data_IF_093135973637
#
_entry.id   IF_093135973637
#
_cell.length_a   1.000
_cell.length_b   1.000
_cell.length_c   1.000
_cell.angle_alpha   90.00
_cell.angle_beta   90.00
_cell.angle_gamma   90.00
#
_symmetry.space_group_name_H-M   'P 1'
#
loop_
_entity.id
_entity.type
_entity.pdbx_description
1 polymer ?
#
# COMPACT_ATOMS: atom_id res chain seq x y z
N UNK A 1 18.88 -22.11 10.80
CA UNK A 1 17.62 -20.87 11.14
C UNK A 1 18.08 -20.41 12.47
N UNK A 2 18.49 -19.15 12.33
CA UNK A 2 18.99 -18.02 13.95
C UNK A 2 18.13 -17.10 13.55
N UNK A 3 16.76 -16.85 13.92
CA UNK A 3 15.78 -15.43 14.27
C UNK A 3 17.46 -14.68 14.66
N UNK A 4 17.98 -13.63 14.32
CA UNK A 4 18.47 -12.40 15.05
C UNK A 4 17.92 -11.97 15.83
N UNK A 5 17.73 -11.72 16.87
CA UNK A 5 16.72 -10.73 17.84
C UNK A 5 17.45 -9.20 17.34
N UNK A 6 16.55 -8.34 16.91
CA UNK A 6 16.52 -7.03 16.29
C UNK A 6 16.54 -6.11 17.34
N UNK A 7 17.31 -5.59 18.31
CA UNK A 7 17.11 -4.42 19.35
C UNK A 7 17.53 -3.36 18.59
N UNK A 8 16.64 -2.27 18.59
CA UNK A 8 17.17 -0.91 18.40
C UNK A 8 17.58 -0.22 16.77
N UNK A 9 16.25 0.04 16.36
CA UNK A 9 16.41 2.01 16.13
C UNK A 9 15.26 2.25 15.02
N UNK A 10 14.41 2.75 15.28
CA UNK A 10 13.47 3.84 14.68
C UNK A 10 13.14 4.83 15.48
N UNK A 11 14.12 6.01 14.72
CA UNK A 11 14.06 6.91 15.10
C UNK A 11 14.67 8.07 14.19
N UNK A 12 14.29 8.96 14.06
CA UNK A 12 15.53 10.25 13.72
C UNK A 12 14.86 10.06 11.78
N UNK A 13 14.23 10.61 10.83
CA UNK A 13 14.19 11.03 9.65
C UNK A 13 13.51 12.16 9.39
N UNK A 14 13.50 13.14 9.96
CA UNK A 14 12.96 14.40 9.94
C UNK A 14 14.08 15.22 8.77
N UNK A 15 13.71 14.77 7.72
CA UNK A 15 14.83 15.64 6.68
C UNK A 15 14.61 17.22 6.60
N UNK A 16 15.06 18.22 6.60
CA UNK A 16 14.98 19.56 6.81
C UNK A 16 15.49 19.95 5.54
N UNK A 17 14.50 20.51 4.34
CA UNK A 17 15.22 20.43 3.02
C UNK A 17 14.91 22.10 3.30
N UNK A 18 16.68 22.33 2.76
CA UNK A 18 16.85 24.27 2.29
C UNK A 18 16.28 23.83 1.01
N UNK A 19 15.50 25.72 1.03
CA UNK A 19 15.07 26.16 -0.51
C UNK A 19 16.03 26.80 -1.73
N UNK A 20 16.64 26.13 -2.77
CA UNK A 20 17.04 27.14 -3.89
C UNK A 20 16.35 27.19 -5.00
N UNK A 21 15.76 28.42 -5.35
CA UNK A 21 14.71 28.85 -6.07
C UNK A 21 15.83 28.73 -7.35
N UNK A 22 15.10 28.51 -8.54
CA UNK A 22 15.44 28.59 -10.05
C UNK A 22 14.40 29.13 -10.72
N UNK A 23 14.22 30.17 -11.28
CA UNK A 23 12.46 30.80 -11.93
C UNK A 23 13.17 30.15 -13.60
N UNK A 24 11.93 29.88 -13.61
CA UNK A 24 11.86 29.18 -15.24
C UNK A 24 10.48 29.46 -15.77
N UNK A 25 10.04 30.30 -16.62
CA UNK A 25 9.12 30.42 -17.99
C UNK A 25 9.41 29.86 -19.05
N UNK A 26 8.41 28.10 -19.09
CA UNK A 26 8.17 28.55 -20.23
C UNK A 26 6.79 28.21 -20.70
N UNK A 27 5.40 28.42 -21.34
CA UNK A 27 4.84 28.08 -21.91
C UNK A 27 4.94 27.21 -22.97
N UNK A 28 3.77 25.87 -22.47
CA UNK A 28 3.37 24.99 -23.25
C UNK A 28 2.15 24.30 -23.27
N UNK A 29 1.65 24.70 -24.11
CA UNK A 29 -0.11 23.55 -24.60
C UNK A 29 0.30 22.63 -25.09
N UNK A 30 -1.05 21.66 -24.28
CA UNK A 30 -0.77 20.59 -24.33
C UNK A 30 -1.94 19.41 -24.00
N UNK A 31 -2.95 19.36 -24.31
CA UNK A 31 -4.49 18.19 -24.40
C UNK A 31 -4.37 17.60 -22.82
N UNK A 32 -5.25 17.87 -22.08
CA UNK A 32 -5.70 16.52 -21.32
C UNK A 32 -7.25 17.11 -20.30
N UNK A 33 -8.05 16.50 -21.87
CA UNK A 33 -9.77 16.62 -21.20
C UNK A 33 -10.81 15.82 -20.42
N UNK A 34 -9.83 14.71 -20.96
CA UNK A 34 -10.74 13.44 -20.20
C UNK A 34 -10.56 13.52 -18.81
N UNK A 35 -9.72 13.56 -17.92
CA UNK A 35 -9.57 14.18 -16.46
C UNK A 35 -10.43 15.23 -16.06
N UNK A 36 -10.54 16.38 -16.18
CA UNK A 36 -11.34 17.31 -15.55
C UNK A 36 -12.97 17.27 -15.99
N UNK A 37 -13.39 16.85 -16.95
CA UNK A 37 -14.86 16.37 -17.07
C UNK A 37 -15.61 15.33 -15.60
N UNK A 38 -14.20 14.08 -15.37
CA UNK A 38 -14.95 13.20 -14.28
C UNK A 38 -15.01 14.02 -13.08
N UNK A 39 -13.39 15.04 -12.71
CA UNK A 39 -13.93 15.42 -11.40
C UNK A 39 -14.24 16.72 -11.38
N UNK A 40 -14.87 17.30 -11.93
CA UNK A 40 -15.97 18.42 -11.95
C UNK A 40 -17.85 17.75 -12.00
N UNK A 41 -17.64 16.27 -12.55
CA UNK A 41 -19.10 15.68 -12.44
C UNK A 41 -19.45 15.12 -11.11
N UNK A 42 -17.85 14.55 -10.50
CA UNK A 42 -18.00 13.88 -8.90
C UNK A 42 -18.18 15.03 -8.05
N UNK A 43 -17.67 16.40 -8.18
CA UNK A 43 -17.68 17.59 -7.57
C UNK A 43 -18.92 17.97 -7.49
N UNK A 44 -19.48 17.77 -8.54
CA UNK A 44 -21.05 18.46 -8.99
C UNK A 44 -22.06 17.20 -7.95
N UNK A 45 -22.10 16.29 -7.64
CA UNK A 45 -22.35 15.31 -7.34
C UNK A 45 -22.17 14.88 -5.44
N UNK A 46 -21.23 15.76 -5.16
CA UNK A 46 -20.73 15.49 -3.70
C UNK A 46 -21.19 15.96 -2.17
N UNK A 47 -21.68 14.90 -1.76
CA UNK A 47 -22.41 15.34 -0.78
C UNK A 47 -21.95 15.23 0.43
N UNK A 48 -21.07 16.28 1.11
CA UNK A 48 -20.43 16.58 2.81
C UNK A 48 -21.28 15.38 3.51
N UNK A 49 -19.92 14.79 4.04
CA UNK A 49 -20.21 14.09 5.31
C UNK A 49 -19.75 14.39 6.48
N UNK A 50 -20.42 14.21 7.53
CA UNK A 50 -20.06 15.56 9.03
C UNK A 50 -19.62 16.62 8.57
N UNK A 51 -18.36 16.97 9.42
CA UNK A 51 -17.19 18.64 9.48
C UNK A 51 -17.46 19.11 8.38
N UNK A 52 -17.58 18.00 6.60
CA UNK A 52 -17.26 18.13 5.42
C UNK A 52 -15.51 17.61 5.04
N UNK A 53 -15.04 17.21 6.19
CA UNK A 53 -13.65 16.37 5.64
C UNK A 53 -13.96 15.60 4.49
N UNK A 54 -14.97 14.76 4.58
CA UNK A 54 -15.49 13.76 3.36
C UNK A 54 -16.61 13.69 2.52
N UNK A 55 -16.78 13.14 1.83
CA UNK A 55 -17.99 13.59 1.08
C UNK A 55 -18.61 11.90 0.28
N UNK A 56 -19.53 11.96 0.17
CA UNK A 56 -20.03 10.47 -0.63
C UNK A 56 -20.57 11.40 -2.38
N UNK A 57 -19.69 10.57 -2.98
CA UNK A 57 -19.15 11.37 -4.44
C UNK A 57 -20.22 10.21 -4.46
N UNK A 58 -20.34 9.09 -4.44
CA UNK A 58 -21.23 8.00 -5.59
C UNK A 58 -19.99 7.16 -5.51
N UNK A 59 -19.84 5.97 -6.51
CA UNK A 59 -18.71 5.12 -7.00
C UNK A 59 -17.77 5.73 -7.69
N UNK A 60 -16.36 4.90 -6.79
CA UNK A 60 -15.59 5.47 -7.29
C UNK A 60 -15.05 5.34 -9.05
N UNK A 61 -14.34 6.55 -9.45
CA UNK A 61 -14.45 6.42 -10.66
C UNK A 61 -13.24 5.42 -11.39
N UNK A 62 -12.69 4.87 -12.71
CA UNK A 62 -11.87 4.74 -13.24
C UNK A 62 -11.49 3.01 -12.26
N UNK A 63 -12.59 2.61 -11.84
CA UNK A 63 -12.79 1.33 -11.76
C UNK A 63 -12.55 0.33 -12.84
N UNK A 64 -11.95 -0.83 -12.93
CA UNK A 64 -11.45 -2.23 -13.66
C UNK A 64 -13.15 -2.34 -14.19
N UNK A 65 -12.93 -3.47 -15.32
CA UNK A 65 -14.26 -3.93 -15.56
C UNK A 65 -14.66 -5.08 -14.42
N UNK A 66 -15.63 -4.86 -13.99
CA UNK A 66 -16.35 -6.10 -12.77
C UNK A 66 -15.88 -7.76 -13.07
N UNK A 67 -15.36 -8.27 -12.41
CA UNK A 67 -14.44 -9.01 -12.29
C UNK A 67 -15.40 -10.46 -12.88
N UNK A 68 -15.21 -11.38 -13.82
CA UNK A 68 -15.77 -12.65 -14.12
C UNK A 68 -14.78 -13.89 -13.55
N UNK A 69 -15.58 -14.74 -13.85
CA UNK A 69 -14.85 -15.95 -13.22
C UNK A 69 -14.28 -16.48 -14.57
N UNK A 70 -13.03 -17.12 -14.07
CA UNK A 70 -12.29 -18.24 -14.98
C UNK A 70 -13.33 -19.46 -15.17
N UNK A 71 -13.26 -19.05 -16.77
CA UNK A 71 -13.47 -20.17 -17.89
C UNK A 71 -12.92 -21.51 -17.15
N UNK A 72 -13.12 -22.72 -17.69
CA UNK A 72 -12.63 -23.81 -17.16
C UNK A 72 -11.24 -23.86 -18.54
N UNK A 73 -10.16 -24.40 -17.45
CA UNK A 73 -8.62 -24.46 -18.07
C UNK A 73 -8.37 -23.18 -18.40
N UNK A 74 -8.78 -21.92 -18.25
CA UNK A 74 -8.02 -20.44 -18.30
C UNK A 74 -6.99 -20.16 -17.88
N UNK A 75 -5.81 -19.66 -18.12
CA UNK A 75 -4.64 -19.80 -17.02
C UNK A 75 -5.26 -18.15 -16.72
N UNK A 76 -5.08 -18.13 -15.52
CA UNK A 76 -5.54 -17.16 -14.13
C UNK A 76 -4.22 -15.60 -14.77
N UNK A 77 -4.93 -15.01 -14.71
CA UNK A 77 -4.16 -13.61 -14.92
C UNK A 77 -3.23 -13.35 -13.78
N UNK A 78 -1.86 -12.66 -14.15
CA UNK A 78 -0.69 -12.28 -13.31
C UNK A 78 -1.24 -11.28 -12.63
N UNK A 79 -1.39 -11.06 -11.15
CA UNK A 79 -2.12 -9.98 -10.35
C UNK A 79 -0.37 -9.69 -10.02
N UNK A 80 -0.34 -8.17 -10.04
CA UNK A 80 0.71 -7.84 -9.22
C UNK A 80 -0.14 -6.36 -8.32
N UNK A 81 0.50 -6.27 -7.10
CA UNK A 81 -0.40 -5.08 -6.79
C UNK A 81 1.07 -4.41 -5.50
N UNK A 82 1.04 -2.97 -6.04
CA UNK A 82 1.79 -1.73 -5.51
C UNK A 82 1.33 -1.26 -4.42
N UNK A 83 1.99 -1.10 -2.99
CA UNK A 83 0.92 -0.64 -2.02
C UNK A 83 2.11 0.25 -1.40
N UNK A 84 1.36 1.07 -0.62
CA UNK A 84 2.49 2.20 0.15
C UNK A 84 1.96 2.59 1.73
N UNK A 85 2.57 2.09 2.47
CA UNK A 85 2.99 2.12 3.84
C UNK A 85 3.09 3.81 4.81
N UNK A 86 1.49 3.88 5.16
CA UNK A 86 1.83 5.54 5.88
C UNK A 86 1.14 6.40 4.59
N UNK A 87 1.59 6.27 3.36
CA UNK A 87 1.02 7.20 3.04
C UNK A 87 1.32 8.61 3.01
N UNK A 88 1.64 9.26 3.39
CA UNK A 88 1.84 10.91 3.44
C UNK A 88 3.15 11.30 2.63
N UNK A 89 2.47 12.41 2.13
CA UNK A 89 3.51 13.34 1.74
C UNK A 89 4.21 14.70 2.08
N UNK A 90 5.89 14.16 2.07
CA UNK A 90 6.63 14.80 2.67
C UNK A 90 7.30 15.92 2.34
N UNK A 91 6.73 16.39 0.87
CA UNK A 91 7.63 17.55 0.59
C UNK A 91 8.59 16.55 -0.55
N UNK A 92 8.31 15.20 -0.86
CA UNK A 92 9.75 14.74 -1.57
C UNK A 92 9.10 14.16 -3.03
N UNK A 93 7.81 14.53 -3.08
CA UNK A 93 6.72 14.66 -4.45
C UNK A 93 7.38 12.75 -4.91
N UNK A 94 7.03 12.00 -4.11
CA UNK A 94 6.83 10.62 -4.73
C UNK A 94 5.79 10.09 -4.74
N UNK A 95 4.95 11.20 -3.72
CA UNK A 95 3.00 10.48 -3.85
C UNK A 95 2.55 10.79 -5.56
N UNK A 96 2.93 12.48 -5.96
CA UNK A 96 2.83 12.64 -7.20
C UNK A 96 2.75 11.77 -7.72
N UNK A 97 4.44 11.87 -8.19
CA UNK A 97 5.60 10.69 -8.72
C UNK A 97 4.76 9.13 -8.99
N UNK A 98 4.40 8.23 -7.76
CA UNK A 98 3.80 7.22 -8.35
C UNK A 98 2.42 7.47 -8.73
N UNK A 99 1.48 8.30 -8.73
CA UNK A 99 0.36 8.72 -8.99
C UNK A 99 0.53 8.54 -10.60
N UNK A 100 1.37 9.41 -11.07
CA UNK A 100 1.67 9.62 -12.40
C UNK A 100 2.23 8.64 -13.46
N UNK A 101 2.72 7.24 -12.72
CA UNK A 101 3.53 6.37 -12.94
C UNK A 101 2.16 5.24 -12.98
N UNK A 102 1.15 5.00 -12.31
CA UNK A 102 0.44 4.16 -11.79
C UNK A 102 -0.35 4.53 -13.48
N UNK A 103 -0.88 6.00 -13.52
CA UNK A 103 -1.72 6.53 -14.72
C UNK A 103 -0.60 6.31 -15.96
N UNK A 104 0.21 6.67 -16.25
CA UNK A 104 1.35 6.22 -17.25
C UNK A 104 1.12 4.57 -17.94
N UNK A 105 0.83 3.61 -16.94
CA UNK A 105 0.79 2.30 -16.95
C UNK A 105 -0.52 1.51 -16.97
N UNK A 106 -1.25 2.34 -16.75
CA UNK A 106 -2.76 1.83 -16.27
C UNK A 106 -2.68 1.30 -15.50
N UNK A 107 -2.46 1.50 -14.41
CA UNK A 107 -2.54 0.69 -12.57
C UNK A 107 -3.56 1.07 -11.92
N UNK A 108 -3.69 0.31 -10.86
CA UNK A 108 -3.95 0.75 -9.85
C UNK A 108 -3.36 0.26 -8.50
N UNK A 109 -3.01 1.22 -7.41
CA UNK A 109 -2.59 0.99 -6.45
C UNK A 109 -3.04 0.97 -4.73
N UNK A 110 -3.20 0.43 -4.03
CA UNK A 110 -3.05 0.86 -2.49
C UNK A 110 -2.31 1.84 -1.60
N UNK A 111 -2.96 2.89 -1.24
CA UNK A 111 -2.39 4.06 -0.21
C UNK A 111 -2.94 3.55 1.48
N UNK A 112 -2.26 2.83 2.50
CA UNK A 112 -2.43 2.95 3.84
C UNK A 112 -2.04 4.06 4.34
N UNK A 113 -3.05 4.82 4.45
CA UNK A 113 -2.92 5.94 5.11
C UNK A 113 -2.93 6.24 6.40
N UNK A 114 -2.07 6.39 6.88
CA UNK A 114 -1.62 6.48 8.85
C UNK A 114 -2.53 7.80 9.35
N UNK A 115 -3.51 7.49 9.84
CA UNK A 115 -4.40 8.77 10.55
C UNK A 115 -4.12 10.08 11.23
N UNK A 116 -2.56 9.66 11.78
CA UNK A 116 -1.70 10.65 12.43
C UNK A 116 -1.64 12.07 10.79
N UNK A 117 -1.26 11.24 9.94
CA UNK A 117 -1.18 12.03 8.60
C UNK A 117 -2.48 13.12 8.62
N UNK A 118 -3.39 12.68 8.78
CA UNK A 118 -4.25 14.13 9.02
C UNK A 118 -4.74 14.91 10.05
N UNK A 119 -3.48 14.82 11.72
CA UNK A 119 -3.43 15.10 12.35
C UNK A 119 -2.67 16.37 12.65
N UNK A 120 -3.10 17.65 13.15
CA UNK A 120 -1.70 18.64 13.38
C UNK A 120 -1.01 18.38 14.49
N UNK A 121 0.24 18.59 14.59
CA UNK A 121 1.02 18.17 15.63
C UNK A 121 0.46 18.66 17.24
N UNK A 122 -0.01 20.15 17.06
CA UNK A 122 -0.44 20.75 17.77
C UNK A 122 -1.67 20.47 18.39
N UNK A 123 -2.35 19.22 17.74
CA UNK A 123 -3.44 18.58 18.38
C UNK A 123 -3.61 17.15 18.81
N UNK A 124 -1.78 16.79 18.72
CA UNK A 124 -1.61 15.59 19.19
C UNK A 124 -1.95 14.59 20.37
N UNK A 125 -2.77 15.71 21.43
CA UNK A 125 -3.34 15.31 22.35
C UNK A 125 -3.98 14.82 22.42
N UNK A 126 -5.28 14.72 20.83
CA UNK A 126 -6.26 14.39 20.95
C UNK A 126 -5.83 12.74 20.71
N UNK A 127 -4.64 11.94 20.09
CA UNK A 127 -4.24 10.82 19.74
C UNK A 127 -3.88 10.47 21.34
N UNK A 128 -4.67 9.06 20.93
CA UNK A 128 -4.63 8.26 22.65
C UNK A 128 -4.37 6.56 22.54
N UNK A 129 -2.98 6.65 22.06
CA UNK A 129 -2.23 5.61 21.84
C UNK A 129 -2.62 4.68 22.67
N UNK A 130 -2.98 2.87 22.63
CA UNK A 130 -2.89 1.89 23.28
C UNK A 130 -1.75 1.92 24.08
N UNK A 131 -1.60 1.78 25.53
CA UNK A 131 -0.40 1.35 26.30
C UNK A 131 1.24 2.35 25.99
N UNK A 132 0.38 3.50 25.20
CA UNK A 132 1.35 4.77 24.84
C UNK A 132 1.03 6.04 25.89
N UNK A 133 2.04 7.05 26.21
CA UNK A 133 1.81 8.76 26.31
C UNK A 133 0.94 8.79 25.26
N UNK A 134 -0.16 9.81 25.95
CA UNK A 134 -1.32 10.03 25.05
C UNK A 134 -0.16 11.46 23.96
N UNK A 135 -0.72 11.35 22.64
CA UNK A 135 -0.03 12.05 21.94
C UNK A 135 1.68 11.60 21.04
N UNK A 136 1.96 10.18 21.77
CA UNK A 136 3.16 9.61 21.61
C UNK A 136 2.81 9.08 20.08
N UNK A 137 3.86 8.92 19.84
CA UNK A 137 3.95 7.71 17.95
C UNK A 137 5.46 7.96 17.61
N UNK A 138 5.56 6.98 17.08
CA UNK A 138 7.04 6.44 16.25
C UNK A 138 7.38 6.94 15.41
N UNK A 139 6.11 7.50 14.22
CA UNK A 139 6.33 8.33 13.31
C UNK A 139 5.92 9.77 13.47
N UNK A 140 6.41 10.52 12.29
CA UNK A 140 6.56 12.19 13.39
C UNK A 140 5.50 12.72 12.70
N UNK A 141 4.50 13.48 13.66
CA UNK A 141 2.70 14.64 12.72
C UNK A 141 3.91 15.05 11.90
N UNK A 142 2.77 15.33 10.69
CA UNK A 142 3.27 16.26 9.32
C UNK A 142 2.72 17.50 10.18
N UNK A 143 3.82 18.69 8.84
CA UNK A 143 3.18 20.16 9.35
C UNK A 143 1.94 20.13 8.05
N UNK A 144 1.47 21.39 8.78
CA UNK A 144 0.40 21.90 8.00
C UNK A 144 0.36 21.49 6.12
N UNK A 145 1.79 21.86 5.86
CA UNK A 145 1.60 22.29 4.52
C UNK A 145 1.84 20.73 4.00
N UNK A 146 2.11 19.94 4.83
CA UNK A 146 2.49 18.19 4.65
C UNK A 146 1.10 17.94 4.62
N UNK A 147 0.03 17.96 5.54
CA UNK A 147 -1.08 17.56 5.37
C UNK A 147 -1.92 18.13 4.12
N UNK A 148 -1.91 19.38 4.02
CA UNK A 148 -2.33 19.67 2.72
C UNK A 148 -2.21 18.96 1.89
N UNK A 149 -0.60 18.48 1.07
CA UNK A 149 0.02 18.08 0.10
C UNK A 149 -0.86 16.50 0.05
N UNK A 150 -0.92 16.13 1.77
CA UNK A 150 -1.02 14.57 1.94
C UNK A 150 -3.00 14.59 1.67
N UNK A 151 -3.28 15.44 1.82
CA UNK A 151 -5.19 15.43 1.76
C UNK A 151 -5.30 15.43 -0.20
N UNK A 152 -4.87 16.52 -0.55
CA UNK A 152 -4.63 16.58 -2.00
C UNK A 152 -3.72 15.46 -2.63
N UNK A 153 -3.19 14.67 -2.43
CA UNK A 153 -2.76 13.26 -2.96
C UNK A 153 -3.71 12.46 -2.85
N UNK A 154 -4.25 12.04 -1.48
CA UNK A 154 -5.20 10.77 -1.22
C UNK A 154 -6.57 11.34 -1.56
N UNK A 155 -7.06 12.46 -1.97
CA UNK A 155 -8.64 12.66 -2.72
C UNK A 155 -8.07 12.43 -4.14
N UNK A 156 -7.12 13.11 -4.41
CA UNK A 156 -6.38 12.98 -5.94
C UNK A 156 -6.35 11.04 -6.76
N UNK A 157 -5.78 10.61 -5.41
CA UNK A 157 -5.58 8.89 -5.84
C UNK A 157 -6.92 8.36 -5.80
N UNK A 158 -7.88 8.53 -4.97
CA UNK A 158 -9.20 7.80 -5.38
C UNK A 158 -10.02 8.31 -6.42
N UNK A 159 -9.74 9.42 -6.89
CA UNK A 159 -10.40 9.63 -8.03
C UNK A 159 -9.33 9.30 -9.27
N UNK A 160 -8.26 8.89 -9.30
CA UNK A 160 -8.09 8.27 -10.03
C UNK A 160 -8.42 6.53 -10.32
N UNK A 161 -8.85 5.79 -9.48
CA UNK A 161 -8.98 4.29 -8.80
C UNK A 161 -8.50 3.75 -8.28
N UNK A 162 -7.83 4.38 -7.46
CA UNK A 162 -6.44 3.88 -6.34
C UNK A 162 -7.49 3.42 -4.97
N UNK A 163 -6.86 2.20 -4.33
CA UNK A 163 -7.27 2.48 -2.95
C UNK A 163 -6.68 3.25 -1.72
N UNK A 164 -7.93 3.19 -0.99
CA UNK A 164 -7.58 4.34 0.45
C UNK A 164 -7.52 3.16 1.86
N UNK A 165 -6.75 2.39 2.10
CA UNK A 165 -6.71 1.38 3.31
C UNK A 165 -6.21 2.32 4.01
N UNK A 166 -5.74 1.94 5.89
CA UNK A 166 -5.23 2.08 6.88
C UNK A 166 -3.99 1.40 6.87
N UNK A 167 -2.93 2.58 7.65
CA UNK A 167 -1.84 1.82 8.07
C UNK A 167 -1.90 2.40 9.58
N UNK A 168 -3.33 2.88 10.16
CA UNK A 168 -3.23 2.89 11.56
C UNK A 168 -2.73 4.24 11.78
N UNK A 169 -1.84 4.40 13.77
CA UNK A 169 -1.74 5.64 14.01
C UNK A 169 -0.43 5.42 13.87
N UNK A 170 0.11 5.35 15.17
CA UNK A 170 1.62 5.80 15.48
C UNK A 170 2.60 4.81 15.73
N UNK A 171 2.59 3.82 15.02
CA UNK A 171 3.60 2.76 14.60
C UNK A 171 4.40 1.92 15.33
N UNK A 172 3.44 1.99 16.14
CA UNK A 172 4.64 0.95 17.59
C UNK A 172 5.31 0.06 17.73
N UNK A 173 6.36 -0.31 17.06
CA UNK A 173 7.16 -1.39 16.78
C UNK A 173 8.05 -1.91 17.39
N UNK A 174 8.14 -3.32 17.27
CA UNK A 174 8.94 -4.56 18.71
C UNK A 174 8.56 -5.03 19.79
N UNK A 175 9.29 -5.31 20.66
CA UNK A 175 8.93 -6.50 21.73
C UNK A 175 8.18 -5.85 22.67
N UNK A 176 8.14 -4.14 23.29
CA UNK A 176 7.69 -3.40 23.92
C UNK A 176 6.37 -3.72 24.72
N UNK A 177 5.76 -4.42 25.42
CA UNK A 177 4.61 -3.73 25.61
C UNK A 177 3.50 -2.55 25.16
N UNK A 178 4.01 -1.49 24.69
CA UNK A 178 3.80 -0.63 24.33
C UNK A 178 3.64 -1.04 22.75
N UNK A 179 4.01 -1.74 21.89
CA UNK A 179 4.03 -1.94 20.58
C UNK A 179 2.45 -2.70 20.27
N UNK A 180 2.41 -2.64 18.77
CA UNK A 180 1.02 -3.00 18.76
C UNK A 180 1.51 -4.45 18.38
N UNK A 181 2.09 -5.32 18.36
CA UNK A 181 2.27 -6.79 18.45
C UNK A 181 1.25 -7.39 19.57
N UNK A 182 1.62 -6.51 20.94
CA UNK A 182 0.67 -6.97 21.92
C UNK A 182 -0.45 -6.60 22.53
N UNK A 183 -1.01 -5.49 21.47
CA UNK A 183 -2.75 -4.80 21.51
C UNK A 183 -3.48 -6.08 21.38
N UNK A 184 -4.48 -5.75 21.92
CA UNK A 184 -5.40 -6.67 22.33
C UNK A 184 -6.66 -6.59 20.89
N UNK A 185 -7.60 -7.31 20.68
CA UNK A 185 -8.93 -6.86 19.86
C UNK A 185 -9.53 -5.31 20.21
N UNK A 186 -9.36 -5.16 21.43
CA UNK A 186 -10.43 -4.12 21.58
C UNK A 186 -9.93 -2.66 21.63
N UNK A 187 -8.33 -3.01 21.91
CA UNK A 187 -6.78 -1.75 21.62
C UNK A 187 -7.04 -1.32 20.19
N UNK A 188 -6.92 -2.65 18.78
CA UNK A 188 -7.24 -2.30 17.37
C UNK A 188 -8.05 -1.59 17.09
N UNK A 189 -9.64 -1.91 18.03
CA UNK A 189 -10.60 -1.03 17.64
C UNK A 189 -10.60 0.10 17.97
N UNK A 190 -10.05 0.93 19.16
CA UNK A 190 -9.75 2.01 19.52
C UNK A 190 -8.67 2.88 18.16
N UNK A 191 -7.62 2.35 18.03
CA UNK A 191 -6.90 2.77 17.02
C UNK A 191 -7.50 2.84 15.78
N UNK A 192 -8.12 2.05 15.53
CA UNK A 192 -9.03 2.17 14.16
C UNK A 192 -9.84 3.17 14.33
N UNK A 193 -10.63 3.45 15.38
CA UNK A 193 -11.70 4.18 15.38
C UNK A 193 -11.39 5.85 15.49
N UNK A 194 -9.78 5.59 16.14
CA UNK A 194 -9.12 7.02 16.09
C UNK A 194 -8.83 7.37 14.66
N UNK A 195 -7.77 6.54 13.68
CA UNK A 195 -7.78 6.98 12.44
C UNK A 195 -9.02 7.03 11.98
N UNK A 196 -10.14 6.67 11.56
CA UNK A 196 -11.47 6.89 11.24
C UNK A 196 -11.50 8.32 11.83
N UNK A 197 -11.53 8.82 13.27
CA UNK A 197 -11.94 10.08 13.57
C UNK A 197 -10.90 11.40 12.83
N UNK A 198 -9.54 10.95 12.93
CA UNK A 198 -8.64 11.97 12.11
C UNK A 198 -9.39 12.20 10.61
N UNK A 199 -9.08 10.75 9.91
CA UNK A 199 -9.58 11.29 8.23
C UNK A 199 -11.02 11.41 7.99
N UNK A 200 -11.90 11.27 9.02
CA UNK A 200 -13.74 11.67 8.93
C UNK A 200 -13.37 12.96 9.59
N UNK A 201 -12.30 13.73 10.47
CA UNK A 201 -12.53 15.00 10.81
C UNK A 201 -11.22 16.08 10.84
N UNK A 202 -10.44 15.65 9.48
CA UNK A 202 -9.17 16.52 9.18
C UNK A 202 -9.74 18.14 9.72
N UNK A 203 -10.86 18.85 8.57
CA UNK A 203 -11.37 20.15 8.48
C UNK A 203 -11.34 20.83 10.23
N UNK A 204 -12.01 19.54 11.04
CA UNK A 204 -12.02 20.43 12.13
C UNK A 204 -10.20 20.09 13.15
N UNK A 205 -9.97 19.47 12.83
CA UNK A 205 -8.45 19.43 13.43
C UNK A 205 -7.44 20.50 12.80
N UNK A 206 -7.53 20.89 11.51
CA UNK A 206 -6.78 21.22 10.97
C UNK A 206 -7.13 22.56 11.00
N UNK A 207 -8.53 23.39 10.83
CA UNK A 207 -9.10 24.67 10.67
C UNK A 207 -8.96 24.97 9.07
N UNK A 208 -8.38 23.99 8.05
CA UNK A 208 -8.61 23.98 6.71
C UNK A 208 -10.03 24.62 5.97
N UNK A 209 -10.06 25.08 5.44
CA UNK A 209 -11.11 25.75 4.93
C UNK A 209 -10.78 25.57 2.96
N UNK A 210 -10.04 25.83 2.33
CA UNK A 210 -9.77 25.93 1.14
C UNK A 210 -9.18 24.95 0.38
N UNK A 211 -9.43 23.80 1.21
CA UNK A 211 -8.69 22.58 0.65
C UNK A 211 -10.74 21.43 0.21
N UNK A 212 -10.37 20.85 -0.74
CA UNK A 212 -12.00 19.75 -1.34
C UNK A 212 -11.96 19.15 -0.22
N UNK A 213 -13.25 18.34 -0.38
CA UNK A 213 -12.99 17.14 0.83
C UNK A 213 -12.72 15.81 0.50
N UNK A 214 -12.36 14.75 0.97
CA UNK A 214 -11.82 13.58 0.58
C UNK A 214 -13.63 12.80 -0.09
N UNK A 215 -13.45 12.23 -1.66
CA UNK A 215 -14.65 12.69 -2.18
C UNK A 215 -15.55 10.93 -2.17
N UNK A 216 -14.77 10.59 -1.01
CA UNK A 216 -15.38 8.98 -0.45
C UNK A 216 -15.68 9.12 0.78
N UNK A 217 -16.96 8.19 1.49
CA UNK A 217 -17.16 7.89 3.05
C UNK A 217 -16.09 7.22 3.51
N UNK A 218 -14.96 7.01 4.06
CA UNK A 218 -14.20 6.17 4.88
C UNK A 218 -14.64 5.34 5.22
N UNK A 219 -15.54 5.50 6.24
CA UNK A 219 -16.32 3.43 6.51
C UNK A 219 -16.77 2.97 5.33
N UNK A 220 -17.04 3.34 4.17
CA UNK A 220 -17.08 2.13 3.40
C UNK A 220 -16.39 1.87 2.25
N UNK A 221 -14.87 3.02 2.27
CA UNK A 221 -13.72 3.11 1.56
C UNK A 221 -12.74 2.02 2.67
N UNK A 222 -12.51 2.09 3.53
CA UNK A 222 -11.83 1.13 4.63
C UNK A 222 -12.11 -0.41 4.45
N UNK A 223 -12.21 -1.36 4.12
CA UNK A 223 -12.25 -2.84 3.70
C UNK A 223 -10.69 -3.15 4.13
N UNK A 224 -9.85 -3.17 4.61
CA UNK A 224 -8.19 -3.37 4.94
C UNK A 224 -7.63 -2.39 4.98
N UNK A 225 -5.98 -3.06 5.29
CA UNK A 225 -5.01 -2.25 6.16
C UNK A 225 -4.02 -3.16 5.97
N UNK A 226 -2.88 -2.39 6.79
CA UNK A 226 -1.31 -3.11 6.94
C UNK A 226 -1.23 -2.48 7.99
N UNK A 227 -0.84 -3.88 9.94
CA UNK A 227 -0.27 -3.16 10.47
C UNK A 227 0.96 -2.30 10.52
N UNK A 228 1.15 -1.86 11.72
CA UNK A 228 3.16 -1.03 11.48
C UNK A 228 3.79 -2.28 11.84
N UNK A 229 4.91 -2.28 11.10
CA UNK A 229 5.89 -3.90 11.25
C UNK A 229 5.67 -5.26 10.65
N UNK A 230 4.12 -5.14 10.54
CA UNK A 230 3.84 -6.62 10.09
C UNK A 230 3.31 -7.67 11.56
N UNK A 231 3.25 -6.60 12.58
CA UNK A 231 2.82 -7.03 13.87
C UNK A 231 1.56 -7.09 14.61
N UNK A 232 1.25 -7.71 15.45
CA UNK A 232 -0.22 -8.29 15.59
C UNK A 232 -1.51 -8.04 15.37
N UNK A 233 -1.44 -8.79 13.66
CA UNK A 233 -2.08 -9.59 13.00
C UNK A 233 -3.26 -10.45 13.83
N UNK A 234 -2.88 -11.35 14.74
CA UNK A 234 -3.91 -12.35 15.12
C UNK A 234 -4.58 -11.23 15.96
N UNK A 235 -4.37 -10.28 16.61
CA UNK A 235 -5.39 -9.81 17.59
C UNK A 235 -6.15 -8.51 16.60
N UNK A 236 -6.06 -8.53 15.37
CA UNK A 236 -6.62 -7.03 14.66
C UNK A 236 -7.53 -8.11 13.54
N UNK A 237 -7.35 -9.20 13.54
CA UNK A 237 -8.18 -9.96 12.70
C UNK A 237 -9.36 -10.30 13.39
N UNK A 238 -9.97 -10.41 14.89
CA UNK A 238 -11.41 -10.09 14.94
C UNK A 238 -11.79 -8.57 15.10
N UNK A 239 -11.49 -8.26 15.14
CA UNK A 239 -11.90 -6.42 15.51
C UNK A 239 -11.99 -6.21 13.75
N UNK A 240 -11.26 -6.71 12.81
CA UNK A 240 -11.80 -6.49 11.32
C UNK A 240 -12.61 -7.32 10.74
N UNK A 241 -12.79 -8.47 11.46
CA UNK A 241 -13.90 -9.27 10.85
C UNK A 241 -15.44 -8.78 11.16
N UNK A 242 -15.27 -8.16 12.54
CA UNK A 242 -16.52 -7.52 12.77
C UNK A 242 -16.72 -5.78 12.46
N UNK A 243 -15.56 -5.35 11.92
CA UNK A 243 -15.93 -4.33 10.76
C UNK A 243 -16.15 -4.29 9.89
N UNK A 244 -16.39 -6.06 9.19
CA UNK A 244 -16.74 -6.39 7.40
C UNK A 244 -15.59 -5.93 6.71
N UNK A 245 -14.02 -5.84 7.41
CA UNK A 245 -13.22 -6.13 6.41
C UNK A 245 -13.20 -7.13 5.74
N UNK A 246 -12.60 -7.02 4.38
CA UNK A 246 -12.40 -8.16 3.34
C UNK A 246 -10.46 -8.88 3.25
N UNK A 247 -10.01 -7.90 3.57
CA UNK A 247 -8.72 -8.45 3.67
C UNK A 247 -7.94 -7.85 4.89
N UNK A 248 -6.85 -8.28 5.52
CA UNK A 248 -5.56 -7.82 5.65
C UNK A 248 -4.23 -8.12 4.88
N UNK A 249 -3.45 -7.14 4.99
CA UNK A 249 -2.10 -6.89 4.61
C UNK A 249 -0.47 -7.25 5.60
N UNK A 250 -0.93 -7.95 6.64
CA UNK A 250 -0.05 -7.55 7.69
C UNK A 250 0.65 -8.52 7.55
N UNK A 251 0.63 -9.91 7.64
CA UNK A 251 1.11 -11.03 7.47
C UNK A 251 2.55 -11.38 6.68
N UNK A 252 3.85 -11.45 8.02
CA UNK A 252 5.23 -11.36 7.42
C UNK A 252 5.71 -12.38 6.68
N UNK A 253 6.34 -12.59 6.01
CA UNK A 253 7.40 -13.93 5.51
C UNK A 253 6.41 -15.07 4.70
N UNK A 254 5.69 -14.42 4.05
CA UNK A 254 5.06 -15.38 3.45
C UNK A 254 5.72 -16.37 2.03
N UNK A 255 5.41 -17.10 1.28
CA UNK A 255 5.31 -17.85 0.51
C UNK A 255 5.17 -16.87 -1.13
N UNK A 256 5.27 -16.91 -2.04
CA UNK A 256 4.29 -16.71 -3.38
C UNK A 256 3.17 -17.92 -3.69
N UNK A 257 2.40 -17.66 -2.79
CA UNK A 257 1.68 -18.46 -2.83
C UNK A 257 -0.03 -17.73 -3.05
N UNK A 258 -0.83 -18.34 -3.85
CA UNK A 258 -2.27 -17.71 -3.67
C UNK A 258 -2.74 -17.53 -2.32
N UNK A 259 -3.40 -16.42 -1.96
CA UNK A 259 -3.98 -15.95 -0.68
C UNK A 259 -4.99 -17.40 -0.21
N UNK A 260 -5.32 -17.71 1.33
CA UNK A 260 -5.93 -17.62 1.80
C UNK A 260 -7.13 -17.01 2.97
N UNK A 261 -8.26 -17.53 3.43
CA UNK A 261 -8.64 -16.82 4.33
C UNK A 261 -8.07 -17.21 5.72
N UNK A 262 -7.95 -15.97 6.38
CA UNK A 262 -8.17 -16.16 8.44
C UNK A 262 -9.32 -15.67 8.82
N UNK A 263 -9.92 -16.10 9.67
CA UNK A 263 -11.05 -15.54 10.51
C UNK A 263 -11.88 -15.30 9.15
N UNK A 264 -11.81 -15.66 8.17
CA UNK A 264 -13.36 -15.00 6.68
C UNK A 264 -12.44 -14.12 6.28
N UNK A 265 -11.56 -13.14 6.70
CA UNK A 265 -10.48 -12.29 6.03
C UNK A 265 -9.58 -12.80 5.25
N UNK A 266 -9.73 -11.93 3.81
CA UNK A 266 -8.15 -12.36 3.13
C UNK A 266 -7.24 -12.30 3.64
N UNK A 267 -6.23 -13.29 4.03
CA UNK A 267 -4.68 -12.76 4.46
C UNK A 267 -3.76 -12.36 2.85
N UNK A 268 -3.32 -11.06 2.61
CA UNK A 268 -2.54 -10.83 1.28
C UNK A 268 -1.11 -10.56 2.50
N UNK A 269 -0.21 -11.52 2.88
CA UNK A 269 1.26 -11.76 3.46
C UNK A 269 2.02 -11.26 2.35
N UNK A 270 3.42 -10.16 2.92
CA UNK A 270 4.37 -10.03 1.89
C UNK A 270 4.95 -11.19 1.82
N UNK A 271 5.31 -10.89 0.68
CA UNK A 271 5.87 -12.21 -0.04
C UNK A 271 7.66 -12.32 0.31
N UNK A 272 8.12 -13.54 0.38
CA UNK A 272 10.09 -13.32 0.06
C UNK A 272 9.67 -13.62 -1.13
N UNK A 273 10.77 -12.99 -2.25
CA UNK A 273 11.02 -12.83 -3.39
C UNK A 273 12.60 -13.52 -3.81
N UNK A 274 13.00 -13.72 -4.77
CA UNK A 274 14.47 -14.02 -4.97
C UNK A 274 14.99 -12.86 -4.76
N UNK A 275 16.44 -12.57 -4.36
CA UNK A 275 17.12 -11.35 -4.00
C UNK A 275 18.69 -11.64 -4.89
N UNK A 276 19.07 -11.24 -5.95
CA UNK A 276 20.23 -11.30 -6.97
C UNK A 276 21.39 -11.31 -5.90
N UNK A 277 22.19 -12.27 -5.87
CA UNK A 277 23.55 -11.62 -5.33
C UNK A 277 23.81 -12.41 -3.80
N UNK A 278 22.84 -12.86 -3.69
CA UNK A 278 22.27 -13.46 -1.90
C UNK A 278 21.62 -14.67 -2.22
N UNK A 279 22.04 -15.53 -1.04
CA UNK A 279 21.65 -16.94 -1.20
C UNK A 279 20.12 -17.16 -0.16
N UNK A 280 19.61 -15.79 -0.06
CA UNK A 280 18.46 -16.23 0.24
C UNK A 280 17.29 -15.01 0.15
N UNK A 281 16.28 -15.20 0.03
CA UNK A 281 15.20 -14.64 -0.28
C UNK A 281 14.70 -13.62 0.68
N UNK A 282 14.59 -12.41 -0.04
CA UNK A 282 14.31 -10.46 0.82
C UNK A 282 12.66 -11.00 1.01
N UNK A 283 11.84 -10.17 1.77
CA UNK A 283 10.41 -9.79 1.72
C UNK A 283 10.58 -8.51 0.34
N UNK A 284 9.54 -8.65 -0.09
CA UNK A 284 8.84 -7.88 -1.11
C UNK A 284 8.75 -6.66 -0.52
N UNK A 285 9.46 -5.79 -0.20
CA UNK A 285 9.20 -4.40 0.65
C UNK A 285 10.26 -3.75 -0.03
N UNK A 286 10.63 -2.71 0.38
CA UNK A 286 11.84 -1.60 0.06
C UNK A 286 12.88 -1.47 1.49
N UNK A 287 11.98 -1.80 2.62
CA UNK A 287 12.11 -1.38 3.76
C UNK A 287 13.61 -2.80 4.35
N UNK A 288 12.76 -3.86 3.64
CA UNK A 288 13.34 -5.17 3.39
C UNK A 288 14.75 -5.73 3.14
N UNK A 289 14.11 -4.91 1.60
CA UNK A 289 15.85 -4.69 0.99
C UNK A 289 16.96 -3.88 1.63
N UNK A 290 16.37 -2.67 1.99
CA UNK A 290 17.36 -1.44 2.59
C UNK A 290 18.15 -2.51 3.91
N UNK A 291 17.14 -3.00 4.70
CA UNK A 291 17.95 -3.44 5.82
C UNK A 291 19.04 -5.09 5.20
N UNK A 292 18.86 -5.64 4.58
CA UNK A 292 19.31 -6.24 3.72
C UNK A 292 21.52 -5.69 3.04
N UNK A 293 21.13 -4.50 2.64
CA UNK A 293 21.67 -4.11 2.12
C UNK A 293 22.84 -3.05 2.43
N UNK A 294 21.77 -2.29 3.38
CA UNK A 294 22.95 -0.85 4.07
C UNK A 294 22.85 -1.34 5.83
N UNK A 295 22.32 -2.69 6.16
CA UNK A 295 22.51 -2.74 7.76
C UNK A 295 21.40 -1.88 8.31
N UNK A 296 20.06 -1.53 8.00
CA UNK A 296 19.37 -0.09 8.57
C UNK A 296 19.69 0.76 8.45
N UNK A 297 20.77 1.17 7.58
CA UNK A 297 21.46 2.67 7.31
C UNK A 297 20.26 3.67 6.06
N UNK A 298 19.72 4.49 6.16
CA UNK A 298 19.47 5.18 5.59
C UNK A 298 20.03 5.98 5.00
N UNK A 299 21.53 6.32 5.31
CA UNK A 299 22.68 7.44 4.10
C UNK A 299 23.93 6.22 3.96
N UNK A 300 23.30 5.47 3.31
CA UNK A 300 24.81 4.71 3.22
C UNK A 300 25.97 5.00 2.39
N UNK A 301 27.03 4.53 2.48
CA UNK A 301 27.55 4.47 1.31
C UNK A 301 27.16 5.16 -0.21
N UNK A 302 27.64 6.17 -1.07
CA UNK A 302 26.82 6.74 -2.08
C UNK A 302 27.28 5.84 -3.08
N UNK A 303 28.63 5.33 -3.01
CA UNK A 303 29.15 4.72 -3.92
C UNK A 303 28.43 3.00 -4.55
N UNK A 304 27.28 2.47 -3.28
CA UNK A 304 27.13 1.43 -3.13
C UNK A 304 25.49 1.39 -3.94
N UNK A 305 25.17 3.11 -4.20
CA UNK A 305 23.64 2.97 -4.62
C UNK A 305 23.66 2.77 -5.83
N UNK A 306 24.35 2.50 -7.08
CA UNK A 306 23.91 2.24 -8.51
C UNK A 306 23.85 0.51 -7.93
N UNK A 307 24.80 -0.59 -7.69
CA UNK A 307 24.69 -1.80 -7.32
C UNK A 307 23.25 -2.40 -6.19
N UNK A 308 22.91 -1.31 -5.74
CA UNK A 308 22.05 -1.45 -4.85
C UNK A 308 20.95 -1.08 -5.00
N UNK A 309 20.71 -0.22 -6.63
CA UNK A 309 19.48 -0.20 -7.14
C UNK A 309 19.48 -1.22 -7.85
N UNK A 310 20.22 -1.77 -8.78
CA UNK A 310 20.43 -2.64 -9.51
C UNK A 310 19.66 -4.23 -9.34
N UNK A 311 20.30 -4.30 -8.06
CA UNK A 311 19.75 -5.45 -6.80
C UNK A 311 18.50 -5.53 -6.52
N UNK A 312 17.77 -4.46 -6.09
CA UNK A 312 16.36 -4.21 -5.59
C UNK A 312 15.43 -4.05 -6.99
N UNK A 313 16.10 -3.72 -8.07
CA UNK A 313 15.22 -3.80 -9.05
C UNK A 313 14.76 -5.39 -9.58
N UNK A 314 16.45 -6.18 -9.70
CA UNK A 314 15.90 -7.42 -9.71
C UNK A 314 15.53 -8.42 -8.99
N UNK A 315 15.16 -8.06 -7.39
CA UNK A 315 14.71 -8.96 -6.54
C UNK A 315 13.41 -9.35 -7.37
N UNK A 316 12.65 -7.39 -7.09
CA UNK A 316 11.46 -7.62 -7.79
C UNK A 316 10.99 -8.23 -8.86
N UNK A 317 11.63 -7.81 -9.86
CA UNK A 317 10.90 -8.38 -11.50
C UNK A 317 11.48 -10.13 -11.12
N UNK A 318 12.75 -10.22 -10.72
CA UNK A 318 12.47 -11.90 -10.10
C UNK A 318 11.39 -12.35 -9.34
N UNK A 319 11.03 -11.56 -8.46
CA UNK A 319 9.81 -12.11 -8.13
C UNK A 319 8.33 -12.06 -9.03
N UNK A 320 8.63 -11.27 -9.99
CA UNK A 320 7.36 -11.32 -10.73
C UNK A 320 7.20 -12.30 -11.41
N UNK A 321 8.70 -12.75 -12.22
CA UNK A 321 8.97 -13.92 -13.27
C UNK A 321 9.18 -15.36 -12.78
N UNK A 322 9.07 -14.92 -11.11
CA UNK A 322 8.67 -16.89 -10.31
C UNK A 322 7.78 -17.17 -10.87
N UNK A 323 6.28 -16.03 -10.61
CA UNK A 323 5.09 -16.27 -10.43
C UNK A 323 4.56 -16.62 -11.92
N UNK A 324 4.67 -15.32 -12.60
CA UNK A 324 4.27 -15.35 -13.61
C UNK A 324 4.55 -16.22 -15.01
N UNK A 325 6.10 -17.20 -14.60
CA UNK A 325 6.13 -18.09 -15.44
C UNK A 325 5.85 -19.83 -14.82
N UNK A 326 5.13 -19.59 -13.91
CA UNK A 326 5.03 -20.89 -12.61
C UNK A 326 3.56 -21.36 -12.34
N UNK A 327 3.41 -20.32 -10.75
CA UNK A 327 1.88 -20.79 -10.15
C UNK A 327 1.14 -19.67 -10.44
N UNK A 328 1.17 -18.26 -11.10
CA UNK A 328 0.57 -17.27 -11.05
C UNK A 328 -0.13 -16.49 -9.65
N UNK A 329 0.79 -17.05 -8.96
CA UNK A 329 0.33 -16.15 -7.61
C UNK A 329 0.21 -14.61 -7.45
N UNK A 330 -0.34 -14.54 -6.78
CA UNK A 330 -0.69 -12.62 -7.15
C UNK A 330 1.48 -12.24 -6.21
N UNK A 331 1.48 -11.30 -6.65
CA UNK A 331 2.64 -10.40 -6.32
C UNK A 331 2.50 -9.46 -6.01
N UNK A 332 2.23 -9.38 -4.25
CA UNK A 332 2.53 -8.21 -3.53
C UNK A 332 3.59 -7.52 -3.11
N UNK A 333 3.54 -5.79 -3.59
CA UNK A 333 5.03 -4.86 -3.03
C UNK A 333 4.35 -4.50 -2.50
N UNK A 334 4.94 -3.90 -0.99
CA UNK A 334 4.98 -2.72 0.02
C UNK A 334 5.71 -1.83 -0.23
N UNK A 335 5.74 -0.85 0.03
CA UNK A 335 6.88 0.49 -0.21
C UNK A 335 6.39 1.20 0.69
N UNK A 336 7.36 2.45 1.17
CA UNK A 336 7.04 3.91 1.91
C UNK A 336 7.77 5.27 0.81
N UNK A 337 7.08 5.85 0.54
CA UNK A 337 6.98 7.19 0.20
C UNK A 337 8.32 8.10 1.13
N UNK A 338 9.55 7.10 1.28
CA UNK A 338 11.02 7.17 1.23
C UNK A 338 12.29 7.54 0.10
N UNK A 339 12.86 8.36 0.82
CA UNK A 339 14.34 8.50 0.09
C UNK A 339 15.54 8.12 0.47
N UNK A 340 15.54 6.93 1.47
CA UNK A 340 16.50 6.40 2.01
C UNK A 340 17.38 5.62 0.93
N UNK A 341 19.06 6.28 1.30
CA UNK A 341 20.38 5.64 0.52
C UNK A 341 20.03 6.49 -1.03
N UNK A 342 19.62 7.66 -1.24
CA UNK A 342 19.45 8.61 -2.08
C UNK A 342 18.40 8.21 -2.70
N UNK A 343 17.30 7.75 -2.46
CA UNK A 343 16.03 7.50 -3.33
C UNK A 343 15.97 6.13 -4.04
N UNK A 344 17.30 5.70 -3.78
CA UNK A 344 17.16 4.50 -4.88
C UNK A 344 16.27 3.27 -4.76
N UNK A 345 15.44 3.03 -3.96
CA UNK A 345 14.56 2.06 -3.42
C UNK A 345 12.96 2.86 -4.51
N UNK A 346 12.52 3.56 -4.33
CA UNK A 346 11.80 4.23 -5.15
C UNK A 346 11.80 3.94 -6.97
N UNK A 347 13.27 4.16 -7.14
CA UNK A 347 14.11 4.62 -9.05
C UNK A 347 13.94 2.69 -9.06
N UNK A 348 14.40 1.78 -7.49
CA UNK A 348 13.99 0.59 -7.95
C UNK A 348 12.47 0.06 -8.57
N UNK A 349 11.73 -0.19 -7.21
CA UNK A 349 10.16 -0.02 -7.43
C UNK A 349 9.40 0.34 -8.67
N UNK A 350 9.99 1.70 -9.42
CA UNK A 350 9.71 2.50 -10.79
C UNK A 350 10.21 1.63 -11.83
N UNK A 351 11.31 1.69 -11.79
CA UNK A 351 11.92 0.42 -12.67
C UNK A 351 11.31 -1.58 -12.75
N UNK A 352 10.80 -1.65 -12.17
CA UNK A 352 10.30 -2.90 -11.91
C UNK A 352 9.18 -3.17 -12.18
N UNK A 353 7.64 -1.44 -11.49
CA UNK A 353 6.25 -1.30 -12.39
C UNK A 353 6.84 -1.14 -14.17
N UNK A 354 7.69 -0.74 -14.66
CA UNK A 354 7.74 -0.19 -15.97
C UNK A 354 8.12 -1.97 -16.47
N UNK A 355 8.95 -2.46 -16.26
CA UNK A 355 9.44 -3.67 -16.76
C UNK A 355 8.24 -4.67 -16.54
N UNK A 356 7.44 -4.58 -15.89
CA UNK A 356 6.21 -5.29 -15.62
C UNK A 356 5.03 -5.27 -16.50
N UNK A 357 5.04 -3.90 -16.40
CA UNK A 357 3.84 -3.25 -17.07
C UNK A 357 3.98 -3.37 -18.77
N UNK A 358 4.84 -4.24 -19.30
CA UNK A 358 5.64 -4.02 -20.47
C UNK A 358 4.20 -4.76 -21.46
N UNK A 359 4.09 -3.63 -22.30
CA UNK A 359 2.56 -3.62 -23.09
C UNK A 359 2.16 -5.04 -24.16
N UNK A 360 3.41 -6.28 -23.91
CA UNK A 360 3.71 -7.49 -25.20
C UNK A 360 3.16 -8.57 -23.60
N UNK A 361 2.48 -8.30 -22.28
CA UNK A 361 1.80 -8.98 -21.04
C UNK A 361 0.71 -8.61 -21.15
N UNK A 362 -0.34 -9.35 -21.85
CA UNK A 362 -1.63 -8.54 -21.98
C UNK A 362 -2.28 -9.23 -21.01
N UNK A 363 -1.83 -10.17 -20.38
CA UNK A 363 -2.65 -10.86 -18.91
C UNK A 363 -1.76 -10.56 -17.72
N UNK A 364 -1.19 -9.44 -17.87
CA UNK A 364 -0.91 -9.18 -16.60
C UNK A 364 -2.12 -8.23 -16.43
N UNK A 365 -2.16 -7.89 -14.58
CA UNK A 365 -2.84 -6.80 -14.24
C UNK A 365 -2.22 -6.44 -12.91
N UNK A 366 -2.04 -4.58 -13.05
CA UNK A 366 -1.78 -3.91 -12.23
C UNK A 366 -2.67 -3.13 -11.23
N UNK A 367 -2.73 -3.97 -10.08
CA UNK A 367 -4.41 -3.64 -9.34
C UNK A 367 -4.05 -3.51 -7.76
N UNK A 368 -4.71 -2.61 -7.22
CA UNK A 368 -5.43 -2.70 -5.87
C UNK A 368 -5.77 -3.35 -5.18
N UNK A 369 -5.21 -3.87 -3.88
CA UNK A 369 -6.04 -5.03 -2.94
C UNK A 369 -7.39 -4.91 -3.07
N UNK A 370 -8.56 -4.04 -2.94
CA UNK A 370 -9.99 -4.31 -3.34
C UNK A 370 -9.81 -4.79 -4.52
N UNK A 371 -9.81 -4.14 -4.94
CA UNK A 371 -9.48 -4.75 -6.84
C UNK A 371 -9.30 -6.67 -7.31
N UNK A 372 -8.10 -6.59 -6.90
CA UNK A 372 -7.93 -8.18 -6.37
C UNK A 372 -8.86 -8.81 -5.70
N UNK A 373 -9.48 -8.39 -4.27
CA UNK A 373 -10.33 -9.20 -3.58
C UNK A 373 -11.96 -8.99 -4.45
N UNK A 374 -11.95 -8.36 -5.03
CA UNK A 374 -13.18 -8.43 -6.47
C UNK A 374 -13.00 -9.66 -7.12
N UNK A 375 -11.72 -9.48 -8.08
CA UNK A 375 -11.24 -10.93 -8.49
C UNK A 375 -11.62 -11.99 -7.57
N UNK A 376 -11.29 -11.90 -6.52
CA UNK A 376 -10.88 -13.51 -5.72
C UNK A 376 -12.97 -13.67 -5.49
N UNK A 377 -13.19 -12.73 -5.00
CA UNK A 377 -15.02 -12.84 -4.10
C UNK A 377 -15.66 -13.72 -5.32
N UNK A 378 -15.12 -13.19 -6.54
CA UNK A 378 -16.14 -13.46 -8.05
C UNK A 378 -15.69 -15.04 -8.66
N UNK A 379 -14.66 -15.61 -8.24
CA UNK A 379 -14.18 -17.19 -8.50
C UNK A 379 -14.77 -17.99 -8.21
N UNK A 380 -15.27 -18.90 -8.47
CA UNK A 380 -15.67 -20.12 -7.75
C UNK A 380 -14.54 -21.05 -6.87
N UNK A 381 -14.79 -21.00 -5.49
CA UNK A 381 -14.32 -21.62 -4.28
C UNK A 381 -13.07 -22.49 -4.60
N UNK A 382 -13.76 -23.38 -5.67
CA UNK A 382 -13.09 -24.56 -6.47
C UNK A 382 -11.63 -24.43 -6.78
N UNK A 383 -11.72 -23.25 -7.72
CA UNK A 383 -10.71 -22.76 -8.73
C UNK A 383 -9.52 -22.28 -7.88
N UNK A 384 -10.46 -21.29 -6.88
CA UNK A 384 -9.47 -20.71 -5.40
C UNK A 384 -8.46 -21.89 -5.04
N UNK A 385 -9.11 -22.89 -4.45
CA UNK A 385 -8.31 -23.85 -3.69
C UNK A 385 -7.50 -24.55 -4.57
N UNK A 386 -8.02 -25.01 -6.07
CA UNK A 386 -6.87 -25.04 -6.76
C UNK A 386 -5.69 -24.55 -6.96
N UNK A 387 -6.08 -23.42 -7.07
CA UNK A 387 -4.55 -22.25 -7.26
C UNK A 387 -3.75 -22.75 -5.85
N UNK A 388 -4.45 -22.28 -4.60
CA UNK A 388 -3.86 -22.13 -2.83
C UNK A 388 -3.14 -23.46 -3.46
N UNK A 389 -3.38 -25.08 -4.01
CA UNK A 389 -2.65 -26.14 -4.01
C UNK A 389 -1.36 -25.82 -4.92
N UNK A 390 -1.12 -24.76 -5.74
CA UNK A 390 -0.21 -25.09 -6.56
C UNK A 390 1.44 -24.49 -5.66
N UNK A 391 2.65 -25.11 -5.66
CA UNK A 391 3.34 -24.55 -4.78
C UNK A 391 4.25 -23.42 -5.45
N UNK A 392 4.90 -22.60 -4.66
CA UNK A 392 6.13 -21.80 -5.00
C UNK A 392 7.04 -22.37 -6.26
N UNK A 393 7.02 -21.73 -7.20
CA UNK A 393 7.84 -21.61 -8.36
C UNK A 393 7.30 -23.56 -9.35
N UNK A 394 6.13 -23.60 -8.88
CA UNK A 394 6.01 -24.86 -9.92
C UNK A 394 4.59 -24.50 -10.59
N UNK A 395 5.42 -25.08 -12.09
CA UNK A 395 4.36 -24.92 -12.78
C UNK A 395 2.71 -26.28 -13.20
N UNK A 396 1.45 -25.94 -13.60
CA UNK A 396 0.87 -26.80 -13.33
C UNK A 396 1.31 -28.12 -14.16
N UNK A 397 1.29 -29.47 -13.65
CA UNK A 397 1.18 -30.64 -14.50
C UNK A 397 0.35 -30.22 -15.59
N UNK A 398 0.42 -30.85 -16.69
CA UNK A 398 -0.27 -31.12 -18.15
C UNK A 398 -0.70 -29.29 -18.50
N UNK A 399 -0.23 -28.17 -17.89
CA UNK A 399 -0.68 -27.10 -18.20
C UNK A 399 -1.79 -26.05 -17.55
N UNK A 400 -2.12 -25.14 -17.89
CA UNK A 400 -3.29 -24.66 -16.85
C UNK A 400 -4.76 -25.52 -17.34
N UNK A 401 -4.56 -25.27 -18.87
CA UNK A 401 -6.04 -26.24 -19.62
C UNK A 401 -5.93 -27.43 -18.42
N UNK A 402 -5.61 -28.40 -18.51
CA UNK A 402 -5.74 -29.63 -17.93
C UNK A 402 -5.87 -29.45 -16.25
N UNK A 403 -5.24 -28.65 -15.64
CA UNK A 403 -5.42 -28.55 -14.41
C UNK A 403 -6.41 -27.71 -14.06
N UNK A 404 -7.27 -26.79 -14.72
CA UNK A 404 -8.51 -26.10 -14.37
C UNK A 404 -10.03 -26.60 -15.16
N UNK A 405 -9.97 -27.56 -15.73
CA UNK A 405 -10.65 -27.38 -17.02
C UNK A 405 -11.77 -29.06 -15.77
N UNK A 406 -11.56 -29.41 -14.60
CA UNK A 406 -12.17 -30.24 -13.90
C UNK A 406 -12.79 -29.15 -12.44
N UNK A 407 -12.42 -27.68 -12.43
CA UNK A 407 -12.50 -26.78 -11.41
C UNK A 407 -13.60 -26.51 -11.39
#
# INVERSE_FOLDING_TARGET
MRAISRRNVLGMGVGAAAALGVAGCSTGSGSGSASGEDKNAVQAKAKPIGDGSTADSGPQPHQPEKPRRLEPGETPPQFVIFSWDGAGEVGNGLFPRFRKLAKDHNAAMTFFLSGLYCLPESKKHLYRPPNNKVGASDIGYLSDEHIKATLKNVREAWLEGHEIGTHFNGHFCGEARTSVKHWTPAQWQSEIDQAMDFVTKWRTNTGFTDLEPLPFDYRKELIGGRTPCLLGQENLLPTAKKLGWRYDASSPGGLQMWPKKKMGIWDFPLQQIPFPGHRFEVLSMDYNILANQSKNSTKGPPANYPHWRKEATGAYIKGFERAYETNRAPLFVGNHFEQWNGGLYMDAVEEALKHIADEKRKDVRLVSFRQFTDWLDAQDPKVVAKLQGLPVGRKPTGGWKTFLSGA
#
